data_IF_062668727828
#
_entry.id   IF_062668727828
#
_cell.length_a   1.000
_cell.length_b   1.000
_cell.length_c   1.000
_cell.angle_alpha   90.00
_cell.angle_beta   90.00
_cell.angle_gamma   90.00
#
_symmetry.space_group_name_H-M   'P 1'
#
loop_
_entity.id
_entity.type
_entity.pdbx_description
1 polymer ?
#
# COMPACT_ATOMS: atom_id res chain seq x y z
N UNK A 1 0.06 -2.77 18.17
CA UNK A 1 0.65 -1.84 18.82
C UNK A 1 -0.01 -1.58 19.83
N UNK A 2 0.69 -1.39 21.83
CA UNK A 2 -0.07 -0.80 22.63
C UNK A 2 -0.42 0.99 22.69
N UNK A 3 -1.65 1.03 22.68
CA UNK A 3 -2.03 2.34 22.64
C UNK A 3 -3.38 2.58 23.32
N UNK A 4 -3.67 3.68 23.07
CA UNK A 4 -5.42 4.42 23.11
C UNK A 4 -6.68 4.16 21.86
N UNK A 5 -7.78 3.16 21.95
CA UNK A 5 -8.15 3.23 20.58
C UNK A 5 -9.37 4.10 21.20
N UNK A 6 -10.11 4.61 19.96
CA UNK A 6 -11.26 5.51 19.95
C UNK A 6 -11.40 6.54 18.86
N UNK A 7 -12.23 7.43 18.66
CA UNK A 7 -12.26 8.47 18.05
C UNK A 7 -11.42 9.34 17.87
N UNK A 8 -10.65 9.64 16.18
CA UNK A 8 -9.94 10.87 15.89
C UNK A 8 -10.27 12.21 16.96
N UNK A 9 -9.54 13.33 17.15
CA UNK A 9 -10.02 14.38 17.32
C UNK A 9 -10.78 15.12 16.62
N UNK A 10 -11.92 15.74 16.51
CA UNK A 10 -12.47 16.48 15.48
C UNK A 10 -11.66 17.30 14.75
N UNK A 11 -10.66 18.12 15.02
CA UNK A 11 -10.00 19.12 14.14
C UNK A 11 -9.01 18.40 13.62
N UNK A 12 -8.46 17.46 13.66
CA UNK A 12 -7.48 16.17 13.03
C UNK A 12 -7.88 15.84 11.98
N UNK A 13 -9.40 15.53 12.13
CA UNK A 13 -10.39 14.66 10.73
C UNK A 13 -10.34 16.05 10.17
N UNK A 14 -10.60 17.02 10.49
CA UNK A 14 -11.14 18.20 9.82
C UNK A 14 -9.79 18.74 9.11
N UNK A 15 -8.57 18.78 9.43
CA UNK A 15 -7.90 18.98 9.23
C UNK A 15 -7.14 18.28 7.66
N UNK A 16 -7.08 16.83 8.19
CA UNK A 16 -7.26 15.69 6.95
C UNK A 16 -7.84 15.94 6.17
N UNK A 17 -9.43 16.29 6.24
CA UNK A 17 -10.13 16.27 5.28
C UNK A 17 -9.81 17.81 4.14
N UNK A 18 -9.13 18.94 4.81
CA UNK A 18 -9.32 19.77 3.49
C UNK A 18 -8.10 19.90 3.00
N UNK A 19 -6.65 19.03 3.35
CA UNK A 19 -5.59 18.49 2.10
C UNK A 19 -6.22 17.13 1.76
N UNK A 20 -7.52 16.75 1.81
CA UNK A 20 -7.40 15.68 0.81
C UNK A 20 -8.44 16.41 -0.38
N UNK A 21 -9.48 16.97 -0.13
CA UNK A 21 -9.88 18.48 -1.26
C UNK A 21 -9.02 19.14 -1.55
N UNK A 22 -7.83 19.65 -1.21
CA UNK A 22 -7.04 20.46 -1.81
C UNK A 22 -6.30 18.93 -2.97
N UNK A 23 -5.95 17.99 -2.72
CA UNK A 23 -5.49 16.93 -3.79
C UNK A 23 -6.97 16.21 -4.55
N UNK A 24 -8.08 16.78 -4.05
CA UNK A 24 -8.87 16.07 -5.00
C UNK A 24 -8.91 17.52 -6.06
N UNK A 25 -8.89 19.01 -5.81
CA UNK A 25 -8.95 19.97 -6.63
C UNK A 25 -7.73 19.90 -8.03
N UNK A 26 -6.94 19.44 -6.69
CA UNK A 26 -5.49 19.15 -7.94
C UNK A 26 -5.43 18.01 -9.24
N UNK A 27 -5.93 16.83 -8.60
CA UNK A 27 -6.79 16.19 -9.48
C UNK A 27 -7.53 16.42 -10.46
N UNK A 28 -8.34 17.10 -10.06
CA UNK A 28 -9.81 17.77 -11.44
C UNK A 28 -9.12 18.64 -12.22
N UNK A 29 -8.25 19.24 -11.68
CA UNK A 29 -7.19 20.68 -12.40
C UNK A 29 -6.99 19.96 -13.16
N UNK A 30 -6.27 18.58 -13.87
CA UNK A 30 -5.38 17.81 -14.28
C UNK A 30 -6.73 17.18 -15.55
N UNK A 31 -7.80 17.16 -15.08
CA UNK A 31 -8.64 16.33 -15.72
C UNK A 31 -8.95 14.73 -15.16
N UNK A 32 -8.89 14.86 -14.55
CA UNK A 32 -8.78 13.21 -13.66
C UNK A 32 -9.77 13.18 -12.87
N UNK A 33 -10.89 12.21 -13.10
CA UNK A 33 -11.91 12.21 -12.24
C UNK A 33 -11.74 11.61 -10.71
N UNK A 34 -12.09 12.44 -9.88
CA UNK A 34 -11.84 11.81 -8.64
C UNK A 34 -13.17 11.35 -8.21
N UNK A 35 -12.92 9.99 -7.54
CA UNK A 35 -14.24 9.50 -6.39
C UNK A 35 -13.84 9.26 -5.44
N UNK A 36 -14.87 9.75 -4.23
CA UNK A 36 -14.76 9.64 -3.43
C UNK A 36 -15.33 8.24 -2.46
N UNK A 37 -14.97 7.94 -1.77
CA UNK A 37 -15.53 6.50 -0.44
C UNK A 37 -17.15 7.16 0.06
N UNK A 38 -17.90 6.23 0.20
CA UNK A 38 -18.97 6.64 1.24
C UNK A 38 -18.94 5.94 2.44
N UNK A 39 -18.52 6.93 3.81
CA UNK A 39 -17.92 6.59 4.88
C UNK A 39 -18.91 6.23 5.79
N UNK A 40 -19.19 4.59 6.48
CA UNK A 40 -19.94 4.07 7.29
C UNK A 40 -19.66 4.56 8.75
N UNK A 41 -20.29 4.38 9.78
CA UNK A 41 -20.40 4.54 11.00
C UNK A 41 -19.03 3.64 11.64
N UNK A 42 -18.13 4.16 11.00
CA UNK A 42 -16.73 3.59 12.03
C UNK A 42 -16.29 3.45 13.50
N UNK A 43 -17.10 4.26 14.29
CA UNK A 43 -16.98 3.99 15.79
C UNK A 43 -18.40 2.57 16.02
N UNK A 44 -18.93 2.25 15.29
CA UNK A 44 -19.65 0.67 15.85
C UNK A 44 -19.47 -0.44 15.95
N UNK A 45 -19.04 -1.09 16.72
CA UNK A 45 -18.25 -2.81 17.33
C UNK A 45 -18.64 -3.62 15.72
N UNK A 46 -17.73 -4.08 15.54
CA UNK A 46 -17.81 -5.25 14.79
C UNK A 46 -17.72 -6.98 15.61
N UNK A 47 -18.93 -7.46 15.21
CA UNK A 47 -18.79 -8.71 16.04
C UNK A 47 -19.35 -9.90 14.78
N UNK A 48 -18.08 -11.19 14.74
CA UNK A 48 -17.97 -11.78 14.19
C UNK A 48 -18.20 -13.27 14.96
N UNK A 49 -18.52 -14.61 14.63
CA UNK A 49 -18.35 -16.04 15.33
C UNK A 49 -17.41 -15.66 16.19
N UNK A 50 -15.63 -15.23 15.34
CA UNK A 50 -14.24 -15.58 15.65
C UNK A 50 -14.17 -14.25 16.69
N UNK A 51 -14.51 -12.83 16.23
CA UNK A 51 -13.66 -12.00 17.26
C UNK A 51 -14.65 -11.07 17.29
N UNK A 52 -14.44 -10.22 18.15
CA UNK A 52 -15.18 -8.98 18.14
C UNK A 52 -14.46 -7.48 18.23
N UNK A 53 -14.26 -6.58 17.77
CA UNK A 53 -13.67 -5.15 18.13
C UNK A 53 -14.39 -4.21 18.48
N UNK A 54 -14.36 -2.83 19.32
CA UNK A 54 -15.17 -2.09 19.63
C UNK A 54 -15.24 -1.02 18.61
N UNK A 55 -14.50 -0.96 17.96
CA UNK A 55 -14.64 0.21 16.47
C UNK A 55 -13.73 -0.19 15.29
N UNK A 56 -14.09 -0.04 14.52
CA UNK A 56 -13.62 0.26 12.78
C UNK A 56 -12.21 1.05 12.95
N UNK A 57 -11.36 0.77 11.81
CA UNK A 57 -10.36 1.68 11.39
C UNK A 57 -10.88 2.89 10.30
N UNK A 58 -11.19 2.92 9.47
CA UNK A 58 -11.80 4.19 8.78
C UNK A 58 -11.25 3.85 7.47
N UNK A 59 -12.06 5.19 6.81
CA UNK A 59 -11.81 4.64 4.84
C UNK A 59 -10.55 5.47 3.89
N UNK A 60 -9.76 6.03 4.72
CA UNK A 60 -8.42 6.12 4.49
C UNK A 60 -7.26 5.36 5.26
N UNK A 61 -6.58 4.29 4.22
CA UNK A 61 -6.27 4.51 2.92
C UNK A 61 -6.74 3.74 1.95
N UNK A 62 -7.20 4.02 0.61
CA UNK A 62 -8.05 3.17 -0.34
C UNK A 62 -7.18 1.85 -0.37
N UNK A 63 -5.57 2.66 -0.87
CA UNK A 63 -4.81 1.22 -1.51
C UNK A 63 -4.47 0.35 -0.85
N UNK A 64 -5.23 0.35 0.65
CA UNK A 64 -4.53 -1.16 1.35
C UNK A 64 -5.50 -2.04 1.07
N UNK A 65 -6.84 -1.89 0.60
CA UNK A 65 -7.99 -2.22 0.49
C UNK A 65 -8.15 -2.63 -0.88
N UNK A 66 -7.88 -1.75 -1.72
CA UNK A 66 -8.90 -1.78 -3.50
C UNK A 66 -7.19 -2.50 -4.37
N UNK A 67 -6.90 -3.51 -4.62
CA UNK A 67 -5.70 -3.77 -5.49
C UNK A 67 -7.06 -3.83 -7.13
N UNK A 68 -6.57 -2.88 -8.17
CA UNK A 68 -6.61 -2.73 -9.43
C UNK A 68 -6.27 -3.40 -10.44
N UNK A 69 -6.08 -4.34 -11.24
CA UNK A 69 -5.74 -5.25 -12.44
C UNK A 69 -6.40 -5.49 -13.60
N UNK A 70 -5.73 -4.68 -14.50
CA UNK A 70 -6.50 -4.93 -15.87
C UNK A 70 -8.15 -4.33 -15.51
N UNK A 71 -8.84 -5.06 -16.02
CA UNK A 71 -10.25 -4.55 -16.16
C UNK A 71 -10.81 -4.91 -14.70
N UNK A 72 -10.40 -5.35 -13.14
CA UNK A 72 -10.57 -5.97 -12.07
C UNK A 72 -10.20 -5.05 -11.16
N UNK A 73 -10.94 -4.67 -10.16
CA UNK A 73 -10.72 -4.24 -8.83
C UNK A 73 -11.33 -5.37 -7.66
N UNK A 74 -9.94 -5.49 -7.27
CA UNK A 74 -10.00 -6.79 -6.24
C UNK A 74 -10.16 -6.13 -4.67
N UNK A 75 -10.69 -6.74 -3.59
CA UNK A 75 -11.00 -5.58 -2.42
C UNK A 75 -10.15 -7.09 -1.74
N UNK A 76 -9.21 -6.48 -1.20
CA UNK A 76 -8.03 -7.63 0.09
C UNK A 76 -8.70 -8.13 1.01
N UNK A 77 -8.20 -9.07 1.83
CA UNK A 77 -8.98 -9.79 2.57
C UNK A 77 -9.22 -9.32 4.29
N UNK A 78 -7.50 -8.24 3.74
CA UNK A 78 -7.08 -7.69 4.85
C UNK A 78 -6.51 -8.51 6.59
N UNK A 79 -5.72 -8.40 7.32
CA UNK A 79 -5.50 -8.67 8.21
C UNK A 79 -5.63 -8.31 9.79
N UNK A 80 -6.42 -7.38 9.55
CA UNK A 80 -6.56 -6.55 11.00
C UNK A 80 -8.26 -6.66 11.06
N UNK A 81 -8.52 -6.85 12.43
CA UNK A 81 -9.66 -7.43 12.74
C UNK A 81 -10.45 -6.08 12.66
N UNK A 82 -9.95 -4.58 12.54
CA UNK A 82 -10.58 -3.48 13.06
C UNK A 82 -10.85 -3.09 11.66
N UNK A 83 -10.38 -3.33 10.19
CA UNK A 83 -10.45 -3.42 9.14
C UNK A 83 -11.49 -4.39 8.22
N UNK A 84 -12.30 -5.20 8.79
CA UNK A 84 -13.21 -6.25 8.10
C UNK A 84 -13.75 -5.50 7.30
N UNK A 85 -14.64 -4.81 7.50
CA UNK A 85 -16.03 -4.04 7.19
C UNK A 85 -15.54 -2.77 5.96
N UNK A 86 -14.04 -2.59 5.88
CA UNK A 86 -13.53 -1.76 5.50
C UNK A 86 -13.90 -1.45 3.78
N UNK A 87 -14.15 -2.39 2.99
CA UNK A 87 -14.29 -2.91 1.87
C UNK A 87 -15.96 -1.63 1.71
N UNK A 88 -16.62 -1.71 2.49
CA UNK A 88 -17.77 -1.64 2.50
C UNK A 88 -18.17 0.25 2.50
N UNK A 89 -16.94 1.11 2.41
CA UNK A 89 -16.83 2.50 2.25
C UNK A 89 -16.73 2.32 0.42
N UNK A 90 -16.27 1.38 -0.15
CA UNK A 90 -16.35 1.38 -1.47
C UNK A 90 -17.82 0.65 -2.61
N UNK A 91 -18.33 0.12 -1.66
CA UNK A 91 -19.26 -0.44 -2.05
C UNK A 91 -20.19 0.68 -3.55
N UNK A 92 -20.45 1.66 -3.13
CA UNK A 92 -21.42 1.97 -3.81
C UNK A 92 -20.35 2.50 -5.31
N UNK A 93 -19.05 2.88 -5.14
CA UNK A 93 -18.54 2.98 -6.12
C UNK A 93 -18.23 1.71 -6.93
N UNK A 94 -17.86 0.71 -6.19
CA UNK A 94 -18.30 -0.73 -7.09
C UNK A 94 -19.30 -0.84 -7.76
N UNK A 95 -20.39 -0.82 -7.50
CA UNK A 95 -21.31 -1.32 -7.85
C UNK A 95 -21.68 -0.11 -9.28
N UNK A 96 -21.51 0.80 -9.05
CA UNK A 96 -21.29 2.33 -10.01
C UNK A 96 -20.35 1.81 -11.07
N UNK A 97 -19.29 1.70 -10.99
CA UNK A 97 -18.09 1.15 -12.12
C UNK A 97 -18.96 -0.39 -12.60
N UNK A 98 -19.42 -1.23 -11.82
CA UNK A 98 -20.04 -2.19 -12.62
C UNK A 98 -21.31 -2.25 -13.36
N UNK A 99 -21.81 -1.20 -13.20
CA UNK A 99 -23.01 -0.48 -13.88
C UNK A 99 -22.88 0.06 -15.19
N UNK A 100 -21.91 0.78 -15.25
CA UNK A 100 -20.97 1.73 -16.19
C UNK A 100 -19.97 1.04 -17.24
N UNK A 101 -19.50 -0.01 -16.98
CA UNK A 101 -18.19 -0.54 -17.69
C UNK A 101 -18.82 -2.41 -17.56
N UNK A 102 -19.79 -2.49 -19.05
CA UNK A 102 -19.66 -4.31 -18.85
C UNK A 102 -18.78 -4.85 -19.05
N UNK A 103 -17.32 -4.79 -19.12
CA UNK A 103 -15.94 -5.77 -19.20
C UNK A 103 -15.85 -5.31 -17.37
N UNK A 104 -16.20 -4.47 -16.36
CA UNK A 104 -15.45 -4.00 -15.48
C UNK A 104 -15.83 -5.57 -14.19
N UNK A 105 -14.83 -6.11 -14.00
CA UNK A 105 -14.98 -7.16 -12.84
C UNK A 105 -15.01 -6.70 -11.31
N UNK A 106 -16.25 -6.99 -10.56
CA UNK A 106 -16.02 -6.59 -9.13
C UNK A 106 -15.89 -7.87 -8.77
N UNK A 107 -14.64 -8.27 -7.79
CA UNK A 107 -14.02 -9.11 -7.11
C UNK A 107 -13.87 -8.86 -5.78
N UNK A 108 -13.88 -9.82 -5.04
CA UNK A 108 -13.24 -10.12 -3.33
C UNK A 108 -12.76 -11.14 -3.11
N UNK A 109 -11.14 -10.98 -2.45
CA UNK A 109 -10.72 -12.36 -2.03
C UNK A 109 -11.57 -12.65 -0.88
N UNK A 110 -11.56 -14.39 -0.53
CA UNK A 110 -11.81 -15.21 0.34
C UNK A 110 -11.86 -14.20 1.94
N UNK A 111 -12.90 -13.76 2.26
CA UNK A 111 -12.78 -13.21 3.53
C UNK A 111 -12.64 -14.34 4.39
N UNK A 112 -11.45 -14.06 5.32
CA UNK A 112 -10.53 -14.73 6.21
C UNK A 112 -11.85 -15.14 7.32
N UNK A 113 -11.23 -15.69 8.47
CA UNK A 113 -11.95 -15.86 9.80
C UNK A 113 -11.46 -15.32 11.10
N UNK A 114 -10.06 -14.85 10.59
CA UNK A 114 -8.95 -14.04 11.92
C UNK A 114 -9.01 -14.52 13.07
N UNK A 115 -9.49 -15.47 13.26
CA UNK A 115 -9.49 -16.81 14.28
C UNK A 115 -8.25 -16.36 14.76
N UNK A 116 -7.92 -16.83 16.14
CA UNK A 116 -6.26 -17.07 16.82
C UNK A 116 -5.30 -17.44 16.08
N UNK A 117 -5.98 -18.59 15.30
CA UNK A 117 -4.98 -19.33 14.39
C UNK A 117 -4.06 -18.87 13.65
N UNK A 118 -5.10 -17.55 13.12
CA UNK A 118 -4.22 -16.36 12.11
C UNK A 118 -2.86 -15.78 12.78
N UNK A 119 -2.90 -15.70 13.79
CA UNK A 119 -1.86 -15.06 14.42
C UNK A 119 -0.91 -15.49 14.96
N UNK A 120 0.15 -15.29 15.75
CA UNK A 120 1.48 -16.07 16.41
C UNK A 120 1.06 -15.01 17.47
N UNK A 121 0.85 -16.14 18.82
CA UNK A 121 0.90 -15.57 20.21
C UNK A 121 2.05 -14.61 21.12
N UNK A 122 1.70 -14.18 21.16
CA UNK A 122 3.15 -13.21 22.09
C UNK A 122 3.92 -12.54 21.10
N UNK A 123 3.63 -12.44 19.29
CA UNK A 123 4.46 -11.68 18.81
C UNK A 123 4.86 -10.01 18.41
N UNK A 124 4.28 -9.38 19.27
CA UNK A 124 4.51 -7.99 20.12
C UNK A 124 4.98 -7.88 20.66
N UNK A 125 5.28 -8.70 21.50
CA UNK A 125 6.18 -8.77 23.11
C UNK A 125 7.62 -7.98 22.89
N UNK A 126 7.80 -7.44 23.69
CA UNK A 126 8.79 -6.45 23.53
C UNK A 126 9.99 -7.16 23.79
N UNK A 127 10.85 -6.48 22.80
CA UNK A 127 12.05 -7.06 22.09
C UNK A 127 13.08 -5.98 21.63
N UNK A 128 13.86 -6.08 21.20
CA UNK A 128 14.84 -5.10 21.10
C UNK A 128 14.59 -4.92 19.53
N UNK A 129 15.25 -3.67 18.89
CA UNK A 129 15.12 -3.78 17.41
C UNK A 129 15.98 -4.42 16.59
N UNK A 130 17.26 -4.84 16.72
CA UNK A 130 18.00 -6.14 16.90
C UNK A 130 17.30 -7.22 16.14
N UNK A 131 16.60 -7.99 17.26
CA UNK A 131 15.81 -9.08 17.22
C UNK A 131 14.62 -9.13 16.55
N UNK A 132 14.08 -7.90 16.30
CA UNK A 132 12.89 -7.63 15.38
C UNK A 132 13.35 -7.56 13.66
N UNK A 133 14.81 -7.07 13.36
CA UNK A 133 15.27 -7.05 12.23
C UNK A 133 15.36 -8.74 11.76
N UNK A 134 16.48 -9.28 12.87
CA UNK A 134 16.33 -10.79 12.94
C UNK A 134 15.30 -11.58 12.38
N UNK A 135 14.30 -11.10 12.95
CA UNK A 135 12.87 -11.79 12.77
C UNK A 135 12.15 -11.79 11.18
N UNK A 136 12.53 -10.40 10.69
CA UNK A 136 11.95 -10.07 9.49
C UNK A 136 12.73 -10.20 8.88
N UNK A 137 14.11 -10.83 8.84
CA UNK A 137 15.09 -11.29 7.53
C UNK A 137 14.78 -13.08 7.35
N UNK A 138 14.41 -13.62 8.72
CA UNK A 138 13.59 -15.04 9.03
C UNK A 138 12.35 -15.28 7.94
N UNK A 139 11.96 -13.78 7.82
CA UNK A 139 10.67 -13.83 7.30
C UNK A 139 9.32 -14.25 8.40
N UNK A 140 9.59 -14.21 9.57
CA UNK A 140 8.63 -14.17 11.06
C UNK A 140 7.79 -13.40 11.07
N UNK A 141 6.52 -13.42 10.93
CA UNK A 141 5.29 -12.61 10.95
C UNK A 141 4.33 -12.64 11.70
N UNK A 142 3.78 -11.74 12.34
CA UNK A 142 2.61 -12.26 13.40
C UNK A 142 1.60 -13.14 12.49
N UNK A 143 1.30 -13.11 11.35
CA UNK A 143 0.24 -13.82 10.38
C UNK A 143 1.25 -15.14 10.39
N UNK A 144 0.17 -16.27 10.47
CA UNK A 144 0.71 -17.39 10.26
C UNK A 144 -0.07 -17.81 9.09
N UNK A 145 0.12 -19.21 8.34
CA UNK A 145 -0.03 -19.75 6.87
C UNK A 145 -1.49 -20.60 7.28
N UNK A 146 -2.25 -19.80 8.23
CA UNK A 146 -3.73 -20.31 8.48
C UNK A 146 -4.60 -20.14 7.47
N UNK A 147 -4.73 -18.90 6.92
CA UNK A 147 -5.47 -18.71 6.11
C UNK A 147 -4.94 -17.63 5.16
N UNK A 148 -5.59 -17.43 3.72
CA UNK A 148 -4.91 -16.45 2.71
C UNK A 148 -4.91 -14.94 3.13
N UNK A 149 -3.85 -14.40 3.79
CA UNK A 149 -3.93 -12.72 4.36
C UNK A 149 -3.09 -11.79 3.32
N UNK A 150 -3.91 -10.68 2.90
CA UNK A 150 -2.88 -9.67 2.61
C UNK A 150 -3.69 -8.10 2.27
N UNK A 151 -2.65 -7.32 2.81
CA UNK A 151 -3.77 -6.16 1.69
C UNK A 151 -3.04 -5.72 0.89
N UNK A 152 -3.61 -4.98 0.13
CA UNK A 152 -3.53 -4.54 -1.36
C UNK A 152 -2.04 -3.92 -1.70
N UNK A 153 -1.80 -2.76 -0.46
CA UNK A 153 -1.07 -2.09 -0.54
C UNK A 153 0.61 -2.40 0.01
N UNK A 154 0.57 -3.85 -0.17
CA UNK A 154 1.64 -4.80 -0.21
C UNK A 154 1.99 -5.43 -1.97
N UNK A 155 1.16 -5.42 -2.94
CA UNK A 155 1.07 -5.47 -4.14
C UNK A 155 1.54 -4.26 -4.99
N UNK A 156 2.79 -3.91 -5.92
CA UNK A 156 3.26 -2.89 -6.52
C UNK A 156 2.84 -4.12 -7.80
N UNK A 157 2.55 -3.26 -8.88
CA UNK A 157 2.31 -3.16 -10.19
C UNK A 157 2.65 -2.83 -11.18
N UNK A 158 3.24 -3.81 -12.27
CA UNK A 158 4.51 -3.50 -13.21
C UNK A 158 4.43 -4.03 -14.42
N UNK A 159 2.94 -4.05 -14.99
CA UNK A 159 2.38 -4.30 -15.85
C UNK A 159 2.49 -6.00 -15.94
N UNK A 160 3.00 -7.01 -16.15
CA UNK A 160 2.84 -8.29 -15.89
C UNK A 160 2.69 -8.96 -14.66
N UNK A 161 3.68 -8.26 -14.12
CA UNK A 161 4.41 -8.77 -13.28
C UNK A 161 4.39 -7.74 -12.06
N UNK A 162 3.42 -8.51 -10.65
CA UNK A 162 3.42 -8.14 -9.58
C UNK A 162 4.20 -8.62 -8.36
N UNK A 163 4.90 -7.66 -7.68
CA UNK A 163 5.56 -7.72 -6.85
C UNK A 163 4.92 -8.03 -5.66
N UNK A 164 4.79 -8.60 -4.22
CA UNK A 164 4.36 -8.68 -3.24
C UNK A 164 5.12 -8.87 -2.16
N UNK A 165 5.28 -8.15 -1.32
CA UNK A 165 5.72 -8.00 -0.16
C UNK A 165 5.58 -8.94 0.63
N UNK A 166 6.10 -10.00 1.47
CA UNK A 166 6.00 -10.82 2.50
C UNK A 166 6.10 -9.73 3.83
N UNK A 167 5.21 -9.72 4.52
CA UNK A 167 5.55 -9.01 6.05
C UNK A 167 4.23 -9.23 6.70
N UNK A 168 4.03 -7.99 7.77
CA UNK A 168 2.97 -8.47 8.90
C UNK A 168 1.76 -9.11 8.32
N UNK A 169 1.07 -8.05 7.52
CA UNK A 169 0.04 -8.11 6.77
C UNK A 169 -0.43 -8.81 5.51
N UNK A 170 0.59 -9.46 5.15
CA UNK A 170 0.66 -10.24 4.25
C UNK A 170 1.41 -11.29 3.91
N UNK A 171 0.88 -13.01 4.20
CA UNK A 171 1.31 -14.10 4.32
C UNK A 171 1.63 -14.72 3.00
N UNK A 172 2.20 -16.22 2.91
CA UNK A 172 2.47 -17.09 1.64
C UNK A 172 1.16 -17.05 1.23
N UNK A 173 -0.02 -17.83 1.69
CA UNK A 173 -1.14 -18.36 1.20
C UNK A 173 -1.88 -17.27 0.57
N UNK A 174 -1.65 -15.97 0.97
CA UNK A 174 -2.07 -14.47 0.43
C UNK A 174 -1.32 -14.68 -0.75
N UNK A 175 -0.25 -14.98 -1.44
CA UNK A 175 0.54 -14.30 -2.47
C UNK A 175 0.43 -15.69 -3.33
N UNK A 176 -0.01 -17.14 -2.63
CA UNK A 176 -0.20 -17.69 -3.61
C UNK A 176 -1.83 -17.90 -4.16
N UNK A 177 -2.82 -17.39 -3.29
CA UNK A 177 -4.37 -17.26 -3.64
C UNK A 177 -3.84 -16.08 -4.95
N UNK A 178 -2.90 -14.69 -4.96
CA UNK A 178 -2.93 -14.02 -6.05
C UNK A 178 -2.34 -14.60 -6.98
N UNK A 179 -1.46 -15.58 -7.03
CA UNK A 179 -0.97 -16.17 -8.13
C UNK A 179 -2.08 -17.04 -9.12
N UNK A 180 -2.81 -17.77 -8.49
CA UNK A 180 -3.78 -18.63 -8.72
C UNK A 180 -4.88 -17.78 -9.67
N UNK A 181 -5.21 -16.82 -9.26
CA UNK A 181 -6.06 -15.95 -9.19
C UNK A 181 -6.20 -14.75 -10.77
N UNK A 182 -4.47 -14.89 -10.54
CA UNK A 182 -3.88 -13.78 -11.83
C UNK A 182 -3.09 -14.50 -12.75
N UNK A 183 -3.57 -15.78 -13.09
CA UNK A 183 -2.85 -16.78 -14.23
C UNK A 183 -2.27 -16.05 -15.05
N UNK A 184 -2.41 -14.77 -15.78
CA UNK A 184 -1.80 -14.24 -17.13
C UNK A 184 -0.97 -12.94 -16.47
N UNK A 185 -0.54 -13.07 -15.27
CA UNK A 185 0.43 -12.12 -14.20
C UNK A 185 1.49 -13.22 -13.88
N UNK A 186 2.70 -12.59 -13.74
CA UNK A 186 3.96 -13.57 -12.49
C UNK A 186 3.73 -12.77 -11.02
N UNK A 187 4.03 -13.64 -10.20
CA UNK A 187 3.90 -12.96 -8.72
C UNK A 187 4.94 -13.27 -8.24
N UNK A 188 5.85 -11.89 -7.96
CA UNK A 188 7.13 -12.33 -7.56
C UNK A 188 7.25 -12.05 -5.59
N UNK A 189 7.67 -12.67 -4.78
CA UNK A 189 7.50 -12.60 -3.16
C UNK A 189 9.14 -11.61 -3.70
N UNK A 190 8.68 -10.26 -2.62
CA UNK A 190 9.79 -9.16 -2.48
C UNK A 190 9.94 -9.31 -0.90
N UNK A 191 10.97 -8.77 -0.18
CA UNK A 191 11.11 -8.71 1.20
C UNK A 191 12.12 -7.83 1.87
N UNK A 192 12.04 -7.30 2.84
CA UNK A 192 13.46 -5.90 2.68
C UNK A 192 13.16 -6.17 4.49
N UNK A 193 14.72 -6.85 4.72
CA UNK A 193 14.92 -7.00 6.01
C UNK A 193 15.77 -6.26 6.92
N UNK A 194 15.83 -5.21 6.05
CA UNK A 194 15.92 -3.84 7.02
C UNK A 194 15.05 -2.95 7.67
N UNK A 195 13.37 -3.53 7.32
CA UNK A 195 12.05 -2.90 7.60
C UNK A 195 12.09 -3.68 9.10
N UNK A 196 11.87 -3.47 10.39
CA UNK A 196 11.77 -3.62 11.51
C UNK A 196 10.26 -3.92 11.59
N UNK A 197 9.12 -3.52 10.85
CA UNK A 197 7.86 -3.40 10.56
C UNK A 197 7.13 -3.30 9.29
N UNK A 198 7.35 -4.49 8.49
CA UNK A 198 6.98 -4.65 7.08
C UNK A 198 5.29 -4.45 7.02
N UNK A 199 4.54 -3.56 7.09
CA UNK A 199 3.24 -3.09 6.78
C UNK A 199 3.45 -2.33 5.31
N UNK A 200 2.74 -2.86 4.34
CA UNK A 200 3.29 -1.99 2.94
C UNK A 200 4.25 -1.85 1.95
N UNK A 201 4.49 -1.96 0.89
CA UNK A 201 5.27 -1.31 0.27
C UNK A 201 5.77 -0.09 -0.52
N UNK A 202 4.78 0.39 -0.51
CA UNK A 202 4.62 1.75 -1.14
C UNK A 202 5.55 2.85 -0.20
N UNK A 203 6.08 2.83 0.82
CA UNK A 203 7.20 3.49 1.50
C UNK A 203 8.64 2.71 1.25
N UNK A 204 8.44 1.72 0.71
CA UNK A 204 10.04 0.73 0.82
C UNK A 204 10.62 1.39 -0.50
N UNK A 205 9.75 0.79 -2.08
CA UNK A 205 10.18 0.52 -3.25
C UNK A 205 9.11 0.92 -4.24
N UNK A 206 9.10 2.11 -4.60
CA UNK A 206 8.25 2.78 -5.37
C UNK A 206 8.71 2.93 -7.24
N UNK A 207 8.08 2.17 -8.01
CA UNK A 207 7.87 2.39 -9.24
C UNK A 207 7.69 3.79 -9.83
N UNK A 208 8.51 4.24 -10.13
CA UNK A 208 8.36 5.80 -11.02
C UNK A 208 7.68 5.96 -12.46
N UNK A 209 8.80 5.11 -13.07
CA UNK A 209 8.13 5.01 -15.00
C UNK A 209 9.01 4.01 -14.83
N UNK A 210 8.56 3.41 -16.42
CA UNK A 210 9.61 2.14 -16.95
C UNK A 210 10.65 2.13 -16.76
N UNK A 211 11.56 1.06 -16.59
CA UNK A 211 13.11 1.40 -16.00
C UNK A 211 13.58 2.41 -14.96
N UNK A 212 12.73 2.53 -14.42
CA UNK A 212 13.43 3.26 -12.76
C UNK A 212 12.38 3.02 -11.50
N UNK A 213 12.45 2.89 -10.86
CA UNK A 213 12.51 2.50 -9.36
C UNK A 213 13.33 3.01 -8.16
N UNK A 214 12.44 3.74 -7.84
CA UNK A 214 13.10 4.61 -6.27
C UNK A 214 13.02 3.43 -5.24
N UNK A 215 14.35 3.32 -4.01
CA UNK A 215 14.00 2.19 -3.07
C UNK A 215 14.54 3.17 -1.72
N UNK A 216 13.69 3.05 -0.59
CA UNK A 216 14.10 3.25 0.51
C UNK A 216 15.24 2.71 0.34
N UNK A 217 16.60 4.02 1.20
CA UNK A 217 17.82 3.66 1.33
C UNK A 217 18.19 2.26 2.54
N UNK A 218 17.28 2.44 3.77
CA UNK A 218 16.95 1.57 4.52
C UNK A 218 16.99 0.45 4.85
N UNK A 219 15.89 0.27 3.61
CA UNK A 219 15.15 -0.77 3.23
C UNK A 219 15.95 -1.72 2.11
N UNK A 220 17.00 -1.99 1.70
CA UNK A 220 17.39 -2.23 0.66
C UNK A 220 16.79 -3.70 0.04
N UNK A 221 16.31 -3.48 -1.31
CA UNK A 221 15.44 -4.85 -1.80
C UNK A 221 17.03 -5.89 -1.50
N UNK A 222 16.73 -7.20 -1.54
CA UNK A 222 18.13 -8.48 -1.32
C UNK A 222 18.62 -8.57 -2.54
N UNK A 223 19.93 -8.45 -2.67
CA UNK A 223 20.81 -8.95 -3.71
C UNK A 223 19.91 -10.30 -4.93
N UNK A 224 19.91 -11.31 -4.83
CA UNK A 224 19.02 -12.19 -5.20
C UNK A 224 17.21 -12.04 -5.93
N UNK A 225 16.81 -10.75 -4.84
CA UNK A 225 15.36 -10.06 -5.69
C UNK A 225 15.96 -8.68 -6.69
N UNK A 226 16.62 -8.65 -6.42
CA UNK A 226 17.42 -7.09 -7.07
C UNK A 226 17.50 -7.79 -8.81
N UNK A 227 18.01 -9.06 -8.99
CA UNK A 227 18.61 -9.36 -10.25
C UNK A 227 17.76 -9.51 -11.07
N UNK A 228 16.07 -9.49 -11.15
CA UNK A 228 15.15 -9.79 -12.15
C UNK A 228 15.17 -8.16 -12.87
N UNK A 229 15.41 -6.77 -11.82
CA UNK A 229 15.35 -5.58 -12.22
C UNK A 229 16.43 -5.48 -13.13
N UNK A 230 17.85 -5.75 -12.53
CA UNK A 230 19.41 -5.66 -13.70
C UNK A 230 19.34 -6.40 -14.60
N UNK A 231 18.73 -7.59 -14.70
CA UNK A 231 18.44 -8.47 -15.63
C UNK A 231 17.84 -7.70 -16.73
N UNK A 232 16.42 -6.96 -16.37
CA UNK A 232 16.21 -5.84 -17.60
C UNK A 232 16.05 -4.37 -17.50
N UNK A 233 17.27 -4.16 -16.99
CA UNK A 233 17.93 -2.75 -17.19
C UNK A 233 17.40 -1.97 -16.31
N UNK A 234 16.37 -2.13 -15.27
CA UNK A 234 16.06 -1.03 -14.64
C UNK A 234 17.09 -0.26 -13.50
N UNK A 235 16.75 0.88 -13.12
CA UNK A 235 17.79 1.31 -12.69
C UNK A 235 16.72 1.80 -11.32
N UNK A 236 17.78 1.04 -9.93
CA UNK A 236 16.96 1.00 -9.09
C UNK A 236 17.79 2.22 -7.94
N UNK A 237 17.19 3.61 -7.88
CA UNK A 237 17.73 4.79 -7.06
C UNK A 237 17.41 4.57 -5.71
N UNK A 238 18.51 5.43 -4.63
CA UNK A 238 17.94 4.99 -3.29
C UNK A 238 17.31 6.72 -3.20
N UNK A 239 15.82 6.85 -2.29
CA UNK A 239 15.20 7.82 -1.65
C UNK A 239 15.84 8.64 -0.97
N UNK A 240 15.81 10.27 -1.11
CA UNK A 240 16.05 11.31 -0.97
C UNK A 240 15.92 10.80 0.99
N UNK A 241 16.73 11.74 1.51
CA UNK A 241 16.99 11.45 3.16
C UNK A 241 15.39 12.22 3.20
N UNK A 242 14.59 12.26 4.15
CA UNK A 242 13.14 12.83 4.41
C UNK A 242 13.39 14.24 5.11
N UNK A 243 13.10 15.20 4.61
CA UNK A 243 13.40 16.42 5.09
C UNK A 243 12.84 16.65 6.16
N UNK A 244 11.82 15.75 6.99
CA UNK A 244 11.72 15.75 8.50
C UNK A 244 12.07 14.63 9.27
N UNK A 245 12.25 14.98 10.12
CA UNK A 245 13.19 14.07 11.33
C UNK A 245 12.18 13.15 12.37
N UNK A 246 10.52 13.50 12.14
CA UNK A 246 9.81 12.91 12.63
C UNK A 246 8.57 12.69 12.19
N UNK A 247 7.72 12.07 11.96
CA UNK A 247 6.01 11.84 11.61
C UNK A 247 5.32 13.05 12.37
N UNK A 248 4.33 13.00 12.00
CA UNK A 248 3.10 13.87 12.43
C UNK A 248 2.55 13.33 14.07
N UNK A 249 2.00 13.76 15.07
CA UNK A 249 1.38 13.31 15.65
C UNK A 249 0.49 12.40 15.12
N UNK A 250 -0.09 11.40 15.90
CA UNK A 250 -0.90 10.35 15.87
C UNK A 250 -0.54 9.40 14.51
N UNK A 251 0.23 9.90 13.51
CA UNK A 251 1.07 8.98 12.75
C UNK A 251 1.57 7.93 13.18
N UNK A 252 1.33 6.43 12.76
CA UNK A 252 2.16 5.41 12.97
C UNK A 252 2.76 4.90 11.55
N UNK A 253 2.74 5.29 10.58
CA UNK A 253 3.82 5.26 9.76
C UNK A 253 5.12 6.34 9.96
N UNK A 254 6.27 5.61 8.70
CA UNK A 254 7.70 6.10 9.34
C UNK A 254 7.99 7.93 8.19
N UNK A 255 9.35 8.64 8.46
CA UNK A 255 9.40 9.79 8.30
C UNK A 255 9.40 8.78 6.33
N UNK A 256 9.63 7.97 6.38
CA UNK A 256 9.36 7.76 4.63
C UNK A 256 8.47 7.57 4.14
N UNK A 257 7.46 8.39 5.11
CA UNK A 257 6.29 8.63 3.80
C UNK A 257 6.42 9.60 3.39
N UNK A 258 7.95 10.56 2.98
CA UNK A 258 8.49 11.47 2.28
C UNK A 258 8.38 10.44 0.65
N UNK A 259 8.89 9.19 0.72
CA UNK A 259 9.06 8.70 -0.45
C UNK A 259 7.22 7.94 -1.14
N UNK A 260 6.32 8.06 -0.55
CA UNK A 260 5.16 8.09 -0.90
C UNK A 260 4.25 9.12 -1.67
N UNK A 261 4.63 9.04 -2.47
CA UNK A 261 4.66 9.96 -4.08
C UNK A 261 3.29 9.43 -4.58
N UNK A 262 2.74 9.93 -5.49
CA UNK A 262 1.43 9.79 -6.31
C UNK A 262 2.11 9.93 -7.57
N UNK A 263 2.59 9.04 -8.17
CA UNK A 263 2.92 9.49 -9.91
C UNK A 263 1.94 9.40 -10.29
N UNK A 264 1.64 10.41 -11.23
CA UNK A 264 0.36 11.23 -11.87
C UNK A 264 0.18 10.18 -13.56
N UNK A 265 1.42 10.45 -14.17
CA UNK A 265 1.94 9.65 -15.49
C UNK A 265 3.61 9.78 -15.29
N UNK A 266 3.99 9.52 -16.38
CA UNK A 266 5.97 9.13 -16.25
C UNK A 266 6.32 10.36 -16.50
N UNK A 267 5.91 11.89 -16.66
CA UNK A 267 6.21 12.71 -16.35
C UNK A 267 5.96 13.49 -15.15
N UNK A 268 4.63 13.66 -14.49
CA UNK A 268 4.36 14.45 -13.45
C UNK A 268 3.97 13.63 -12.21
N UNK A 269 4.75 14.00 -10.98
CA UNK A 269 4.56 13.32 -9.67
C UNK A 269 4.05 14.26 -8.75
N UNK A 270 3.34 13.76 -8.07
CA UNK A 270 2.22 14.70 -6.45
C UNK A 270 3.92 14.03 -5.45
N UNK A 271 4.03 14.74 -4.56
CA UNK A 271 5.14 15.08 -3.15
C UNK A 271 4.63 15.84 -2.24
N UNK A 272 4.55 15.09 -0.93
CA UNK A 272 4.24 16.13 0.21
C UNK A 272 5.18 17.49 0.06
N UNK A 273 4.55 18.64 0.39
CA UNK A 273 5.30 20.03 0.28
C UNK A 273 6.33 20.33 0.73
N UNK A 274 6.55 19.58 2.18
CA UNK A 274 7.52 19.63 3.26
C UNK A 274 8.74 18.60 2.82
N UNK A 275 8.83 18.14 2.09
CA UNK A 275 9.50 17.25 1.54
C UNK A 275 10.51 17.43 0.59
N UNK A 276 11.19 18.69 0.83
CA UNK A 276 11.93 19.60 -0.27
C UNK A 276 12.92 18.44 -0.70
N UNK A 277 13.61 18.00 -0.36
CA UNK A 277 14.83 16.79 -0.72
C UNK A 277 14.10 15.93 -1.29
N UNK A 278 13.24 15.27 -1.28
CA UNK A 278 12.42 14.31 -2.23
C UNK A 278 11.72 15.15 -3.92
N UNK A 279 11.40 16.41 -3.55
CA UNK A 279 11.23 16.99 -4.42
C UNK A 279 12.44 17.46 -5.60
N UNK A 280 13.70 17.93 -4.91
CA UNK A 280 14.45 18.03 -5.53
C UNK A 280 15.41 17.10 -6.29
N UNK A 281 14.94 15.97 -5.74
CA UNK A 281 15.10 14.44 -6.71
C UNK A 281 14.82 13.82 -7.64
N UNK A 282 13.38 14.23 -7.59
CA UNK A 282 12.57 13.88 -8.30
C UNK A 282 12.58 14.98 -9.92
N UNK A 283 12.85 16.33 -9.07
CA UNK A 283 13.01 17.24 -10.33
C UNK A 283 14.52 16.96 -10.84
N UNK A 284 15.50 16.81 -10.63
CA UNK A 284 16.82 16.36 -11.66
C UNK A 284 16.85 15.18 -12.09
N UNK A 285 15.46 14.18 -11.85
CA UNK A 285 15.21 13.06 -12.44
C UNK A 285 14.20 13.03 -13.61
N UNK A 286 13.75 14.57 -13.67
CA UNK A 286 12.80 15.22 -15.19
C UNK A 286 11.39 15.25 -14.60
N UNK A 287 11.23 14.59 -13.76
CA UNK A 287 9.58 14.81 -13.40
C UNK A 287 9.28 16.45 -13.26
N UNK A 288 7.88 16.71 -13.73
CA UNK A 288 7.56 17.66 -13.16
C UNK A 288 6.28 17.43 -11.35
N UNK A 289 7.16 18.01 -10.84
CA UNK A 289 7.07 17.92 -9.09
C UNK A 289 5.85 18.79 -8.69
N UNK A 290 5.01 18.40 -8.22
CA UNK A 290 3.92 19.07 -7.42
C UNK A 290 3.76 18.98 -6.29
N UNK A 291 4.17 20.18 -5.53
CA UNK A 291 3.62 20.34 -4.16
C UNK A 291 2.53 19.80 -4.04
N UNK A 292 2.49 19.33 -2.33
CA UNK A 292 0.82 18.79 -1.95
C UNK A 292 1.10 19.47 -0.35
N UNK A 293 0.49 19.80 0.22
CA UNK A 293 0.38 19.93 1.79
C UNK A 293 -0.08 18.77 2.15
N UNK A 294 0.43 18.19 2.64
CA UNK A 294 -0.56 16.46 3.06
C UNK A 294 -0.01 15.77 4.58
N UNK A 295 0.42 16.61 5.09
CA UNK A 295 0.99 15.68 6.66
C UNK A 295 0.12 15.90 7.51
N UNK A 296 -1.03 16.45 7.46
CA UNK A 296 -2.08 16.47 8.35
C UNK A 296 -3.18 14.74 7.85
N UNK A 297 -2.89 14.83 6.52
CA UNK A 297 -3.53 13.22 6.18
C UNK A 297 -2.77 11.95 6.68
N UNK A 298 -1.44 12.20 7.15
CA UNK A 298 -0.91 11.17 7.44
C UNK A 298 -1.06 10.14 8.50
N UNK A 299 -1.72 11.04 9.91
CA UNK A 299 -2.00 10.04 10.96
C UNK A 299 -3.48 8.94 10.87
N UNK A 300 -3.91 9.27 8.98
CA UNK A 300 -5.23 8.33 9.29
C UNK A 300 -4.64 7.11 8.12
N UNK A 301 -3.78 7.10 7.86
CA UNK A 301 -2.77 5.58 7.21
C UNK A 301 -1.90 5.81 6.53
N UNK A 302 -1.41 6.72 5.30
CA UNK A 302 -0.28 7.04 4.87
C UNK A 302 -0.13 8.58 3.86
N UNK A 303 0.86 8.34 2.94
CA UNK A 303 0.59 9.47 2.04
C UNK A 303 0.06 9.29 1.11
N UNK A 304 0.22 9.96 -0.29
CA UNK A 304 -0.25 10.34 -1.16
C UNK A 304 -0.45 9.30 -2.02
N UNK A 305 0.42 8.41 -2.15
CA UNK A 305 0.19 6.85 -2.77
C UNK A 305 -0.92 6.23 -1.90
N UNK A 306 -0.90 6.03 -0.95
CA UNK A 306 -2.09 5.17 -0.02
C UNK A 306 -3.45 6.21 0.31
N UNK A 307 -3.33 7.49 0.08
CA UNK A 307 -4.86 8.06 0.06
C UNK A 307 -5.01 7.87 -1.47
N UNK A 308 -4.61 7.49 -2.18
CA UNK A 308 -5.35 7.35 -3.53
C UNK A 308 -5.45 5.48 -3.92
N UNK A 309 -6.56 4.99 -4.91
CA UNK A 309 -6.55 3.96 -5.74
C UNK A 309 -6.71 4.37 -7.19
N UNK A 310 -5.85 3.93 -8.16
CA UNK A 310 -5.88 4.52 -9.38
C UNK A 310 -6.48 3.56 -9.89
N UNK A 311 -8.09 3.64 -10.22
CA UNK A 311 -9.08 2.68 -11.00
C UNK A 311 -8.67 2.56 -12.48
N UNK A 312 -8.06 3.68 -12.60
CA UNK A 312 -7.90 3.50 -14.33
C UNK A 312 -6.78 4.51 -14.64
N UNK A 313 -5.99 4.12 -15.64
CA UNK A 313 -4.82 4.62 -15.94
C UNK A 313 -4.77 4.05 -17.69
N UNK A 314 -4.83 5.56 -18.70
CA UNK A 314 -4.40 5.37 -20.31
C UNK A 314 -3.11 3.66 -20.42
N UNK A 315 -3.56 2.97 -21.12
CA UNK A 315 -2.32 1.90 -21.33
C UNK A 315 -2.71 0.51 -21.55
N UNK A 316 -1.67 0.01 -21.64
CA UNK A 316 -2.07 -2.07 -22.11
C UNK A 316 -1.39 -2.60 -21.29
N UNK A 317 -1.39 -3.62 -21.05
CA UNK A 317 -0.51 -4.51 -20.05
C UNK A 317 0.81 -4.74 -20.71
N UNK A 318 1.93 -4.09 -20.36
CA UNK A 318 3.11 -4.55 -21.33
C UNK A 318 3.63 -5.29 -20.10
N UNK A 319 4.98 -5.90 -20.93
CA UNK A 319 5.70 -6.76 -20.36
C UNK A 319 7.23 -6.18 -19.74
N UNK A 320 7.42 -5.30 -18.88
CA UNK A 320 8.14 -4.82 -18.68
C UNK A 320 9.84 -6.15 -17.76
N UNK A 321 9.48 -6.96 -18.18
CA UNK A 321 10.62 -8.04 -17.23
C UNK A 321 10.38 -8.93 -18.34
N UNK A 322 10.83 -9.39 -19.41
CA UNK A 322 10.80 -10.32 -20.72
C UNK A 322 12.30 -11.37 -20.45
N UNK A 323 12.96 -10.95 -19.47
CA UNK A 323 14.11 -11.66 -18.84
C UNK A 323 13.72 -11.89 -17.69
N UNK A 324 12.84 -13.18 -17.51
CA UNK A 324 12.66 -13.55 -16.26
C UNK A 324 13.56 -14.34 -15.24
N UNK A 325 13.89 -14.12 -14.19
CA UNK A 325 14.80 -14.93 -13.47
C UNK A 325 14.35 -15.69 -12.43
N UNK A 326 15.13 -16.99 -12.27
CA UNK A 326 14.87 -18.41 -11.83
C UNK A 326 14.73 -17.20 -9.66
N UNK A 327 13.66 -18.29 -9.14
CA UNK A 327 13.38 -18.15 -7.87
C UNK A 327 12.95 -16.54 -7.53
N UNK A 328 12.36 -15.72 -8.10
CA UNK A 328 11.68 -14.25 -7.74
C UNK A 328 10.32 -14.84 -7.66
N UNK A 329 9.76 -15.67 -8.55
CA UNK A 329 8.49 -15.98 -9.10
C UNK A 329 7.94 -17.22 -7.70
N UNK A 330 7.13 -16.54 -6.80
CA UNK A 330 6.45 -17.91 -6.60
C UNK A 330 5.83 -19.03 -7.40
#
# INVERSE_FOLDING_TARGET
MRGLWGPRPLHTVEAANRQLDTLTQALEAKGIRVDRPTPIQWNQAVTTPDFMTGTMFGCMPPRDVLLTVGKEILSAPMSFRCRYWEYLAYHDLMQRYFDEDPEFRWEQAPRPRLTPDAYQVGYFDEITLEERLRRTAALDFVTTEHEPLFDAADVLRIGKDLFCQHGLTTNRRGMEWLKRHYPDHRVHAVNFPGDPYPIHIDATFVPLRPGLVMNNPKRPLPAEQRKIFEANDWEIIDAAQPANDKPPPLCYSSVWLSMNVLVVNHQTVIVEASEVHQMDQLDKLQFEVIPMPFRDAYPFGGGLHCATADVFREGKCEDYFPKQVLGTQI
#
